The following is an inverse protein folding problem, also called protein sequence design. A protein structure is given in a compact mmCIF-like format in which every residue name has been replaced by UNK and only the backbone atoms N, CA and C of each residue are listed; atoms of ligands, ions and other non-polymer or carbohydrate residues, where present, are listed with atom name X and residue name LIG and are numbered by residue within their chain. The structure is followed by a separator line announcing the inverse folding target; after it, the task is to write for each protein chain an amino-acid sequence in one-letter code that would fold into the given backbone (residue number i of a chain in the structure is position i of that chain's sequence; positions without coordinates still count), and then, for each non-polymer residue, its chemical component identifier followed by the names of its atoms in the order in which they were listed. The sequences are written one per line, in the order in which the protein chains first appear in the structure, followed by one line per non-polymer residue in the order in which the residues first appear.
data_IF_220331428368
#
_entry.id   IF_220331428368
#
_cell.length_a   1.000
_cell.length_b   1.000
_cell.length_c   1.000
_cell.angle_alpha   90.00
_cell.angle_beta   90.00
_cell.angle_gamma   90.00
#
_symmetry.space_group_name_H-M   'P 1'
#
loop_
_entity.id
_entity.type
_entity.pdbx_description
1 polymer ?
#
# COMPACT_ATOMS: atom_id res chain seq x y z
N UNK A 1 -19.93 21.09 -3.87
CA UNK A 1 -20.64 21.00 -2.13
C UNK A 1 -19.72 21.49 -1.28
N UNK A 2 -19.02 22.70 -0.11
CA UNK A 2 -17.90 21.65 0.33
C UNK A 2 -18.11 21.10 1.80
N UNK A 3 -17.20 20.18 1.94
CA UNK A 3 -17.47 19.14 2.95
C UNK A 3 -17.21 19.16 4.60
N UNK A 4 -16.13 19.98 4.03
CA UNK A 4 -14.91 20.64 5.52
C UNK A 4 -15.72 20.57 6.83
N UNK A 5 -15.44 19.78 8.16
CA UNK A 5 -16.43 20.33 9.20
C UNK A 5 -15.68 21.67 9.37
N UNK A 6 -16.60 22.35 10.28
CA UNK A 6 -16.20 23.30 10.95
C UNK A 6 -15.60 23.52 12.13
N UNK A 7 -15.18 22.43 12.61
CA UNK A 7 -14.72 21.93 14.02
C UNK A 7 -13.06 21.60 13.09
N UNK A 8 -12.43 21.94 12.36
CA UNK A 8 -11.73 21.56 11.57
C UNK A 8 -10.25 22.58 12.17
N UNK A 9 -9.54 22.27 12.85
CA UNK A 9 -8.34 22.57 13.34
C UNK A 9 -7.15 23.18 12.12
N UNK A 10 -7.11 22.60 11.47
CA UNK A 10 -5.88 22.76 10.04
C UNK A 10 -6.79 24.26 9.96
N UNK A 11 -6.00 25.51 9.30
CA UNK A 11 -6.64 26.00 8.23
C UNK A 11 -7.36 25.74 6.90
N UNK A 12 -7.93 26.69 6.07
CA UNK A 12 -8.38 25.98 4.74
C UNK A 12 -7.71 27.05 3.51
N UNK A 13 -6.94 26.51 3.18
CA UNK A 13 -6.10 27.07 1.91
C UNK A 13 -7.11 27.07 0.74
N UNK A 14 -7.98 27.86 0.60
CA UNK A 14 -8.62 28.21 -0.66
C UNK A 14 -9.36 26.45 -0.74
N UNK A 15 -10.11 26.05 0.23
CA UNK A 15 -10.63 25.13 -0.71
C UNK A 15 -9.69 23.54 -1.22
N UNK A 16 -8.43 23.58 -0.34
CA UNK A 16 -7.23 22.95 -1.43
C UNK A 16 -7.57 21.46 -0.80
N UNK A 17 -8.37 21.11 0.47
CA UNK A 17 -8.23 19.94 1.25
C UNK A 17 -9.44 19.13 0.47
N UNK A 18 -10.27 19.66 0.16
CA UNK A 18 -11.69 19.50 -0.54
C UNK A 18 -11.25 18.91 -2.10
N UNK A 19 -10.37 19.48 -2.44
CA UNK A 19 -9.94 19.23 -4.37
C UNK A 19 -8.42 18.41 -4.14
N UNK A 20 -7.81 17.79 -2.89
CA UNK A 20 -7.04 16.44 -3.19
C UNK A 20 -8.04 15.79 -2.68
N UNK A 21 -8.98 15.41 -1.76
CA UNK A 21 -10.18 14.56 -1.65
C UNK A 21 -10.92 14.12 -3.37
N UNK A 22 -11.14 15.36 -3.48
CA UNK A 22 -11.76 14.76 -4.98
C UNK A 22 -10.71 14.42 -5.93
N UNK A 23 -9.72 14.37 -6.05
CA UNK A 23 -9.11 14.10 -6.47
C UNK A 23 -8.09 12.63 -6.50
N UNK A 24 -7.62 12.25 -5.08
CA UNK A 24 -7.61 10.90 -4.56
C UNK A 24 -9.04 10.25 -4.87
N UNK A 25 -9.97 10.51 -5.11
CA UNK A 25 -11.63 9.83 -5.04
C UNK A 25 -11.41 9.48 -6.84
N UNK A 26 -10.75 10.26 -7.63
CA UNK A 26 -10.71 10.29 -9.11
C UNK A 26 -9.83 9.17 -9.37
N UNK A 27 -8.46 9.10 -8.71
CA UNK A 27 -7.44 8.67 -9.25
C UNK A 27 -7.27 6.98 -8.59
N UNK A 28 -7.87 6.91 -7.11
CA UNK A 28 -8.46 5.56 -6.45
C UNK A 28 -9.55 5.17 -7.50
N UNK A 29 -10.19 5.52 -8.42
CA UNK A 29 -11.39 5.10 -9.03
C UNK A 29 -12.69 4.94 -7.61
N UNK A 30 -12.43 5.33 -6.63
CA UNK A 30 -13.32 4.74 -5.24
C UNK A 30 -14.73 5.31 -5.55
N UNK A 31 -15.70 4.84 -4.66
CA UNK A 31 -16.95 4.68 -4.77
C UNK A 31 -17.31 5.81 -4.14
N UNK A 32 -16.95 5.52 -2.91
CA UNK A 32 -17.08 6.50 -1.67
C UNK A 32 -15.74 6.78 -0.81
N UNK A 33 -15.83 7.90 -0.04
CA UNK A 33 -15.01 8.23 1.03
C UNK A 33 -15.75 8.41 2.39
N UNK A 34 -14.35 7.83 3.03
CA UNK A 34 -14.92 7.81 4.75
C UNK A 34 -14.33 9.19 5.59
N UNK A 35 -13.76 10.19 4.73
CA UNK A 35 -13.32 11.36 5.32
C UNK A 35 -14.95 12.41 5.31
N UNK A 36 -14.59 12.49 6.90
CA UNK A 36 -16.04 13.35 7.56
C UNK A 36 -15.66 14.60 7.25
N UNK A 37 -15.00 15.06 6.22
CA UNK A 37 -14.50 16.41 6.51
C UNK A 37 -13.80 17.15 7.50
N UNK A 38 -13.07 16.52 8.22
CA UNK A 38 -12.06 17.09 9.76
C UNK A 38 -10.84 16.87 9.50
N UNK A 39 -10.05 17.72 9.57
CA UNK A 39 -9.07 18.15 9.56
C UNK A 39 -8.05 18.32 10.58
N UNK A 40 -7.31 18.11 11.79
CA UNK A 40 -6.51 18.35 12.75
C UNK A 40 -5.62 18.19 12.84
N UNK A 41 -4.19 18.90 13.60
CA UNK A 41 -3.35 18.85 13.91
C UNK A 41 -2.59 17.57 14.52
N UNK A 42 -1.57 16.71 13.82
CA UNK A 42 -0.75 15.33 14.23
C UNK A 42 -0.52 16.17 16.19
N UNK A 43 -0.76 15.47 17.31
CA UNK A 43 0.15 15.69 18.54
C UNK A 43 1.42 16.28 18.11
N UNK A 44 1.57 17.22 19.43
CA UNK A 44 3.13 17.77 19.74
C UNK A 44 4.07 16.21 19.67
N UNK A 45 4.99 16.65 19.11
CA UNK A 45 6.16 15.57 18.83
C UNK A 45 5.97 14.01 17.82
N UNK A 46 4.76 14.04 17.73
CA UNK A 46 4.30 13.12 15.75
C UNK A 46 4.04 13.98 14.69
N UNK A 47 4.29 15.37 15.14
CA UNK A 47 4.17 16.33 13.72
C UNK A 47 5.33 16.80 13.23
N UNK A 48 6.44 16.04 14.43
CA UNK A 48 7.78 16.36 13.71
C UNK A 48 8.69 15.12 13.07
N UNK A 49 7.80 13.83 12.83
CA UNK A 49 8.39 13.09 12.70
C UNK A 49 7.45 11.98 11.64
N UNK A 50 5.84 12.45 11.78
CA UNK A 50 4.94 11.63 10.34
C UNK A 50 4.45 12.86 10.02
N UNK A 51 4.25 12.83 8.36
CA UNK A 51 3.71 14.02 7.85
C UNK A 51 1.55 14.01 7.93
N UNK A 52 1.43 13.36 7.95
CA UNK A 52 0.19 12.88 8.82
C UNK A 52 -0.51 11.43 8.87
N UNK A 53 -1.76 11.55 9.44
CA UNK A 53 -2.57 10.01 10.17
C UNK A 53 -3.76 10.20 9.41
N UNK A 54 -4.45 8.81 8.91
CA UNK A 54 -5.85 8.69 8.63
C UNK A 54 -6.32 7.78 9.63
N UNK A 55 -7.10 8.58 10.59
CA UNK A 55 -7.85 8.39 11.81
C UNK A 55 -8.92 7.17 11.63
N UNK A 56 -9.24 6.54 12.70
CA UNK A 56 -10.21 5.32 12.63
C UNK A 56 -12.05 5.83 12.39
N UNK A 57 -11.97 6.90 12.68
CA UNK A 57 -13.05 7.86 12.91
C UNK A 57 -13.27 8.68 11.45
N UNK A 58 -12.43 8.71 10.59
CA UNK A 58 -12.74 9.36 9.10
C UNK A 58 -11.97 10.53 9.50
N UNK A 59 -11.48 11.20 10.38
CA UNK A 59 -10.40 12.41 10.50
C UNK A 59 -9.00 12.40 10.26
N UNK A 60 -8.65 13.52 9.74
CA UNK A 60 -7.10 13.43 9.01
C UNK A 60 -6.44 14.00 9.43
N UNK A 61 -5.52 13.66 10.41
CA UNK A 61 -4.21 14.57 10.62
C UNK A 61 -3.32 14.92 10.49
N UNK A 62 -2.98 15.98 10.26
CA UNK A 62 -1.42 16.57 9.30
C UNK A 62 -0.35 16.92 10.42
N UNK A 63 0.61 17.31 9.79
CA UNK A 63 1.55 17.54 10.73
C UNK A 63 1.48 19.47 10.44
N UNK A 64 1.60 20.41 11.38
CA UNK A 64 1.67 21.55 11.16
C UNK A 64 3.34 21.83 10.02
N UNK A 65 4.09 21.23 10.79
CA UNK A 65 5.85 21.77 10.54
C UNK A 65 5.99 21.05 8.98
N UNK A 66 5.38 20.12 8.49
CA UNK A 66 6.14 19.36 7.50
C UNK A 66 4.79 19.33 6.74
N UNK A 67 3.73 19.76 6.82
CA UNK A 67 2.88 19.71 5.57
C UNK A 67 1.87 21.02 5.39
N UNK A 68 1.29 21.72 6.56
CA UNK A 68 0.06 22.52 6.65
C UNK A 68 1.34 24.25 6.45
N UNK A 69 2.28 23.99 7.56
CA UNK A 69 3.55 25.39 6.93
C UNK A 69 3.66 25.98 5.70
N UNK A 70 4.57 24.91 5.40
CA UNK A 70 4.88 24.81 3.95
C UNK A 70 4.16 25.26 2.57
N UNK A 71 2.49 24.68 2.67
CA UNK A 71 1.69 24.88 1.96
C UNK A 71 1.14 26.83 2.29
N UNK A 72 0.76 26.89 3.68
CA UNK A 72 0.46 28.32 4.17
C UNK A 72 1.19 28.95 3.36
N UNK A 73 2.37 29.38 3.69
CA UNK A 73 3.37 29.96 2.73
C UNK A 73 3.53 29.97 1.94
N UNK A 74 3.35 28.95 0.86
CA UNK A 74 2.88 28.76 -0.68
C UNK A 74 1.75 29.87 -1.04
N UNK A 75 1.17 29.67 -0.76
CA UNK A 75 -0.52 30.33 -0.45
C UNK A 75 -0.40 31.75 -0.12
N UNK A 76 0.42 32.20 1.12
CA UNK A 76 0.51 33.60 1.80
C UNK A 76 1.63 34.66 0.64
N UNK A 77 2.50 33.81 0.35
CA UNK A 77 3.63 34.57 -0.12
C UNK A 77 3.54 34.83 -1.98
N UNK A 78 2.92 33.33 -2.84
CA UNK A 78 2.69 33.49 -3.83
C UNK A 78 3.99 32.47 -4.85
N UNK A 79 3.92 32.50 -5.98
CA UNK A 79 5.02 31.55 -6.90
C UNK A 79 6.25 31.94 -6.69
N UNK A 80 6.66 33.47 -5.94
CA UNK A 80 8.00 33.69 -5.79
C UNK A 80 9.19 32.49 -4.74
N UNK A 81 7.89 32.49 -3.88
CA UNK A 81 8.69 31.56 -2.82
C UNK A 81 9.60 30.24 -3.22
N UNK A 82 8.90 29.40 -4.16
CA UNK A 82 9.45 27.99 -5.61
C UNK A 82 10.85 28.35 -5.59
N UNK A 83 11.44 29.88 -5.42
CA UNK A 83 12.64 29.38 -6.05
C UNK A 83 13.73 29.23 -4.71
N UNK A 84 13.30 29.00 -3.52
CA UNK A 84 13.64 28.15 -2.51
C UNK A 84 13.15 26.36 -3.12
N UNK A 85 14.58 25.93 -3.49
CA UNK A 85 13.94 24.22 -4.12
C UNK A 85 13.45 23.64 -2.69
N UNK A 86 14.28 24.12 -1.74
CA UNK A 86 13.76 23.20 -0.43
C UNK A 86 12.23 23.09 -0.30
N UNK A 87 11.82 24.44 0.02
CA UNK A 87 10.53 24.86 0.09
C UNK A 87 9.47 24.00 -1.01
N UNK A 88 10.24 24.25 -2.36
CA UNK A 88 8.97 23.92 -3.67
C UNK A 88 9.19 22.71 -3.13
N UNK A 89 9.99 21.47 -2.65
CA UNK A 89 9.64 19.67 -2.57
C UNK A 89 8.83 19.99 -0.65
N UNK A 90 9.33 20.66 0.21
CA UNK A 90 8.46 20.97 1.04
C UNK A 90 6.57 20.63 0.73
N UNK A 91 6.63 21.83 -0.29
CA UNK A 91 5.26 21.84 -0.78
C UNK A 91 4.40 20.45 -1.50
N UNK A 92 5.34 20.15 -2.26
CA UNK A 92 5.29 19.19 -3.45
C UNK A 92 4.61 17.79 -2.00
N UNK A 93 5.71 17.80 -1.07
CA UNK A 93 5.40 16.60 0.03
C UNK A 93 4.18 16.86 0.83
N UNK A 94 4.25 17.96 1.26
CA UNK A 94 2.45 18.38 1.73
C UNK A 94 1.40 17.54 0.90
N UNK A 95 1.24 18.24 -0.05
CA UNK A 95 0.17 17.63 -0.95
C UNK A 95 0.13 16.24 -0.97
N UNK A 96 1.42 15.63 -1.43
CA UNK A 96 1.53 14.23 -1.58
C UNK A 96 0.87 13.44 -0.16
N UNK A 97 1.40 13.81 0.60
CA UNK A 97 0.92 13.58 2.06
C UNK A 97 -0.50 13.53 2.39
N UNK A 98 -1.04 14.55 2.38
CA UNK A 98 -2.71 14.87 2.14
C UNK A 98 -3.39 13.97 1.66
N UNK A 99 -2.45 13.71 0.12
CA UNK A 99 -3.44 12.65 -0.77
C UNK A 99 -3.06 11.46 -0.29
N UNK A 100 -2.24 11.04 0.27
CA UNK A 100 -1.56 9.27 0.78
C UNK A 100 -2.95 9.14 1.75
N UNK A 101 -2.93 10.10 2.86
CA UNK A 101 -3.83 9.90 4.20
C UNK A 101 -5.02 9.87 3.64
N UNK A 102 -5.65 10.88 2.59
CA UNK A 102 -6.83 10.77 2.21
C UNK A 102 -7.02 9.38 1.34
N UNK A 103 -6.24 8.63 0.65
CA UNK A 103 -6.01 7.86 0.15
C UNK A 103 -6.21 6.05 1.26
N UNK A 104 -6.28 6.25 2.36
CA UNK A 104 -6.65 5.43 3.36
C UNK A 104 -8.24 5.64 3.78
N UNK A 105 -8.88 6.45 3.43
CA UNK A 105 -9.84 7.25 3.13
C UNK A 105 -10.77 6.64 2.44
N UNK A 106 -10.25 5.98 1.06
CA UNK A 106 -11.41 5.92 0.50
C UNK A 106 -11.74 4.60 0.48
N UNK A 107 -12.83 3.86 0.20
CA UNK A 107 -13.54 2.99 0.36
C UNK A 107 -14.70 2.65 -1.31
N UNK A 108 -14.81 1.75 -1.21
CA UNK A 108 -16.28 0.57 -2.01
C UNK A 108 -17.39 0.86 -1.41
N UNK A 109 -18.28 1.42 -2.43
CA UNK A 109 -20.26 1.56 -1.28
C UNK A 109 -20.35 0.93 -0.45
N UNK A 110 -19.68 -0.15 -0.13
CA UNK A 110 -20.36 -1.04 0.97
C UNK A 110 -19.73 -1.26 2.18
N UNK A 111 -18.11 -0.22 2.00
CA UNK A 111 -17.72 -0.55 3.00
C UNK A 111 -17.73 1.22 4.21
N UNK A 112 -17.97 0.49 5.09
CA UNK A 112 -18.22 1.76 5.96
C UNK A 112 -17.40 2.07 7.41
N UNK A 113 -17.57 3.40 7.94
CA UNK A 113 -17.07 3.49 9.12
C UNK A 113 -16.65 2.09 10.32
N UNK A 114 -17.82 1.51 10.43
CA UNK A 114 -17.62 0.17 11.20
C UNK A 114 -16.64 -0.85 10.70
N UNK A 115 -16.54 -0.90 9.56
CA UNK A 115 -15.78 -2.12 8.98
C UNK A 115 -14.35 -1.29 8.69
N UNK A 116 -14.17 -0.10 8.68
CA UNK A 116 -12.63 0.32 9.01
C UNK A 116 -11.88 0.02 10.54
N UNK A 117 -12.77 0.10 11.38
CA UNK A 117 -12.48 0.36 13.22
C UNK A 117 -12.70 -1.20 13.37
N UNK A 118 -13.30 -2.43 12.62
CA UNK A 118 -12.75 -3.74 12.88
C UNK A 118 -11.31 -4.12 11.87
N UNK A 119 -11.28 -3.62 10.71
CA UNK A 119 -9.81 -3.73 9.83
C UNK A 119 -8.31 -3.17 10.60
N UNK A 120 -8.61 -1.94 11.54
CA UNK A 120 -8.12 -1.18 11.76
C UNK A 120 -7.04 -2.26 13.18
N UNK A 121 -7.32 -3.31 13.56
CA UNK A 121 -6.63 -4.09 14.71
C UNK A 121 -5.57 -4.91 13.74
N UNK A 122 -5.41 -5.14 12.53
CA UNK A 122 -5.07 -5.64 11.92
C UNK A 122 -3.62 -5.24 11.56
N UNK A 123 -2.75 -5.43 11.97
CA UNK A 123 -0.92 -4.73 11.79
C UNK A 123 -0.64 -5.57 10.60
N UNK A 124 -1.00 -6.67 10.08
CA UNK A 124 -0.56 -7.53 9.53
C UNK A 124 -0.71 -7.20 7.82
N UNK A 125 -1.71 -5.74 7.64
CA UNK A 125 -2.15 -5.85 6.47
C UNK A 125 -1.49 -4.46 6.14
N UNK A 126 -0.97 -3.70 7.11
CA UNK A 126 -0.21 -2.35 6.79
C UNK A 126 0.74 -1.84 5.94
N UNK A 127 1.94 -3.17 5.30
CA UNK A 127 2.41 -2.85 4.48
C UNK A 127 2.19 -2.83 3.27
N UNK A 128 0.64 -3.79 2.93
CA UNK A 128 0.23 -3.65 1.21
C UNK A 128 -0.67 -2.78 1.25
N UNK A 129 -1.28 -2.27 2.48
CA UNK A 129 -1.55 -0.71 2.40
C UNK A 129 -1.01 0.31 2.19
N UNK A 130 -0.03 0.58 3.04
CA UNK A 130 1.07 1.50 2.55
C UNK A 130 1.71 1.71 1.03
N UNK A 131 1.87 0.19 0.80
CA UNK A 131 2.59 0.29 -0.70
C UNK A 131 1.50 0.72 -1.70
N UNK A 132 0.69 0.16 -1.80
CA UNK A 132 -0.38 0.57 -2.85
C UNK A 132 -0.80 1.62 -3.14
N UNK A 133 -0.99 2.79 -2.05
CA UNK A 133 -1.96 3.36 -1.66
C UNK A 133 -0.61 4.67 -1.87
N UNK A 134 0.60 4.30 -1.18
CA UNK A 134 2.15 5.26 -1.83
C UNK A 134 2.49 5.21 -2.82
N UNK A 135 2.38 3.89 -3.81
CA UNK A 135 2.67 3.90 -5.08
C UNK A 135 1.52 4.99 -6.29
N UNK A 136 0.56 4.43 -6.21
CA UNK A 136 -0.61 5.30 -6.31
C UNK A 136 -0.23 6.71 -6.63
N UNK A 137 -0.11 7.31 -4.84
CA UNK A 137 -0.03 8.43 -5.27
C UNK A 137 1.26 9.15 -5.21
N UNK A 138 1.69 8.68 -5.27
CA UNK A 138 3.62 8.98 -6.00
C UNK A 138 3.60 9.29 -7.24
N UNK A 139 2.75 7.93 -7.92
CA UNK A 139 2.35 8.34 -9.29
C UNK A 139 1.68 9.53 -9.75
N UNK A 140 0.69 9.47 -9.23
CA UNK A 140 -0.82 10.70 -9.57
C UNK A 140 0.03 12.10 -9.15
N UNK A 141 0.90 12.60 -8.23
CA UNK A 141 0.88 13.59 -7.56
C UNK A 141 1.69 14.30 -8.30
N UNK A 142 2.62 14.18 -10.12
CA UNK A 142 2.79 15.43 -10.48
C UNK A 142 1.21 15.78 -11.49
N UNK A 143 0.65 15.18 -11.97
CA UNK A 143 -0.80 15.72 -12.39
C UNK A 143 -1.24 16.43 -11.07
N UNK A 144 -1.91 15.54 -10.34
CA UNK A 144 -2.66 16.16 -9.07
C UNK A 144 -2.19 17.24 -8.69
N UNK A 145 -0.85 18.01 -8.55
CA UNK A 145 -0.76 19.33 -8.09
C UNK A 145 -1.32 20.29 -9.48
N UNK A 146 -1.08 19.96 -10.39
CA UNK A 146 -1.28 20.95 -11.53
C UNK A 146 -3.06 20.92 -11.59
N UNK A 147 -3.75 20.05 -11.05
CA UNK A 147 -5.54 20.12 -10.62
C UNK A 147 -6.18 20.43 -9.37
N UNK A 148 -5.10 20.46 -8.57
CA UNK A 148 -5.74 20.60 -7.33
C UNK A 148 -5.32 22.30 -6.67
N UNK A 149 -4.11 22.81 -7.24
CA UNK A 149 -3.61 23.88 -6.86
C UNK A 149 -4.42 25.41 -7.89
N UNK A 150 -4.65 26.53 -7.61
CA UNK A 150 -4.73 27.55 -8.74
C UNK A 150 -3.54 27.37 -9.76
N UNK A 151 -3.66 27.57 -10.87
CA UNK A 151 -2.70 27.25 -11.83
C UNK A 151 -1.50 28.60 -11.60
N UNK A 152 -1.48 29.36 -11.15
CA UNK A 152 -0.56 30.51 -10.64
C UNK A 152 0.36 29.95 -9.67
N UNK A 153 -0.04 28.71 -8.95
CA UNK A 153 0.38 28.07 -7.82
C UNK A 153 1.04 26.81 -8.55
N UNK A 154 0.13 26.05 -9.15
CA UNK A 154 0.51 24.55 -9.59
C UNK A 154 1.13 24.17 -10.57
N UNK A 155 1.61 25.29 -11.49
CA UNK A 155 2.62 24.83 -12.69
C UNK A 155 4.00 25.41 -12.45
N UNK A 156 4.18 26.24 -12.03
CA UNK A 156 5.33 26.92 -11.36
C UNK A 156 6.05 26.16 -9.62
N UNK A 157 5.02 25.34 -9.13
CA UNK A 157 5.74 24.36 -8.21
C UNK A 157 5.98 23.03 -9.04
N UNK A 158 4.91 22.77 -9.84
CA UNK A 158 5.44 21.29 -11.08
C UNK A 158 6.99 21.35 -11.45
N UNK A 159 6.93 22.76 -12.38
CA UNK A 159 8.49 22.87 -12.76
C UNK A 159 9.69 23.19 -11.76
N UNK A 160 9.43 24.04 -10.61
CA UNK A 160 10.54 23.66 -9.64
C UNK A 160 11.07 22.54 -8.83
N UNK A 161 9.68 21.74 -9.01
CA UNK A 161 10.44 20.45 -8.64
C UNK A 161 10.94 19.52 -9.83
N UNK A 162 10.30 19.58 -10.68
CA UNK A 162 11.05 19.06 -12.01
C UNK A 162 12.95 19.51 -12.05
N UNK A 163 12.60 20.89 -11.95
CA UNK A 163 14.16 21.56 -12.45
C UNK A 163 15.42 21.13 -11.10
N UNK A 164 14.47 20.27 -10.38
CA UNK A 164 15.78 19.50 -8.86
C UNK A 164 16.64 18.86 -9.38
N UNK A 165 15.95 18.08 -10.57
CA UNK A 165 16.90 16.83 -11.67
C UNK A 165 16.76 15.91 -10.49
N UNK A 166 16.85 15.53 -8.83
CA UNK A 166 16.22 14.89 -8.17
C UNK A 166 15.01 14.37 -7.45
N UNK A 167 14.71 12.43 -8.13
CA UNK A 167 13.60 12.53 -8.04
C UNK A 167 12.84 12.21 -6.38
N UNK A 168 11.72 12.90 -6.29
CA UNK A 168 10.95 12.94 -4.91
C UNK A 168 10.99 11.30 -4.34
N UNK A 169 11.43 11.21 -3.54
CA UNK A 169 11.26 9.52 -2.96
C UNK A 169 9.75 9.44 -2.22
N UNK A 170 9.30 7.83 -2.50
CA UNK A 170 8.29 7.55 -1.17
C UNK A 170 8.62 7.72 -0.06
N UNK A 171 7.57 7.96 0.62
CA UNK A 171 7.83 7.68 2.12
C UNK A 171 8.42 6.30 2.73
N UNK A 172 7.35 5.42 1.64
CA UNK A 172 7.76 3.76 2.13
C UNK A 172 8.35 3.06 1.24
N UNK A 173 9.98 3.59 0.69
CA UNK A 173 10.58 2.64 -0.21
C UNK A 173 10.36 1.47 -0.19
N UNK A 174 10.64 0.69 0.46
CA UNK A 174 10.43 -1.14 0.36
C UNK A 174 8.80 -1.40 0.29
N UNK A 175 8.21 -0.90 0.69
CA UNK A 175 7.22 -1.34 0.33
C UNK A 175 6.64 -1.10 -1.02
N UNK A 176 6.59 0.66 -1.40
CA UNK A 176 5.87 0.80 -2.45
C UNK A 176 6.54 0.32 -3.82
N UNK A 177 8.13 0.18 -3.42
CA UNK A 177 8.69 -1.12 -4.66
C UNK A 177 8.10 -2.32 -4.72
N UNK A 178 8.13 -2.99 -3.53
CA UNK A 178 7.03 -3.94 -3.35
C UNK A 178 5.83 -4.26 -4.23
N UNK A 179 5.16 -3.34 -4.19
CA UNK A 179 3.65 -3.38 -4.16
C UNK A 179 3.96 -2.67 -6.36
N UNK A 180 4.82 -2.01 -6.69
CA UNK A 180 5.26 -1.65 -8.51
C UNK A 180 5.77 -2.81 -8.86
N UNK A 181 6.24 -3.78 -8.00
CA UNK A 181 7.07 -4.73 -9.13
C UNK A 181 6.18 -6.23 -8.99
N UNK A 182 5.10 -6.35 -8.05
CA UNK A 182 4.30 -6.86 -7.87
C UNK A 182 3.13 -6.61 -9.19
N UNK A 183 2.83 -5.41 -9.10
CA UNK A 183 1.97 -5.43 -10.22
C UNK A 183 3.06 -4.99 -11.89
N UNK A 184 4.03 -4.78 -11.62
CA UNK A 184 4.83 -5.30 -12.86
C UNK A 184 4.98 -6.71 -13.29
N UNK A 185 5.20 -7.22 -12.52
CA UNK A 185 5.19 -9.06 -12.60
C UNK A 185 3.97 -9.17 -13.29
N UNK A 186 2.72 -9.47 -12.57
CA UNK A 186 1.15 -9.46 -13.14
C UNK A 186 1.03 -8.82 -14.27
N UNK A 187 1.27 -7.92 -14.49
CA UNK A 187 0.89 -7.10 -15.99
C UNK A 187 1.89 -7.90 -17.01
N UNK A 188 2.90 -8.26 -16.35
CA UNK A 188 4.05 -9.05 -17.43
C UNK A 188 3.45 -10.45 -18.10
N UNK A 189 2.74 -11.06 -16.68
CA UNK A 189 1.96 -12.15 -17.03
C UNK A 189 0.38 -12.61 -17.65
N UNK A 190 -0.23 -12.07 -17.37
CA UNK A 190 -1.45 -11.49 -17.29
C UNK A 190 -2.16 -10.81 -19.37
N UNK A 191 -2.06 -11.72 -19.82
CA UNK A 191 -2.94 -10.90 -20.77
C UNK A 191 -4.01 -9.36 -21.01
N UNK A 192 -3.70 -8.48 -21.48
CA UNK A 192 -4.64 -7.27 -21.41
C UNK A 192 -4.52 -6.52 -19.90
N UNK A 193 -3.88 -7.33 -19.18
CA UNK A 193 -3.51 -6.24 -17.69
C UNK A 193 -2.49 -5.62 -17.95
N UNK A 194 -2.42 -4.22 -17.00
CA UNK A 194 -1.57 -3.65 -16.78
C UNK A 194 -1.05 -3.05 -15.40
N UNK A 195 0.08 -3.07 -15.06
CA UNK A 195 0.52 -2.52 -14.17
C UNK A 195 -0.65 -1.79 -13.00
N UNK A 196 -0.50 -0.99 -13.93
CA UNK A 196 -1.58 0.18 -13.59
C UNK A 196 -2.60 -0.10 -12.55
N UNK A 197 -3.29 -1.06 -13.64
CA UNK A 197 -4.89 -1.65 -13.58
C UNK A 197 -4.83 -2.16 -12.15
N UNK A 198 -2.98 -2.59 -11.59
CA UNK A 198 -3.30 -3.70 -10.27
C UNK A 198 -3.24 -3.00 -9.29
N UNK A 199 -2.06 -1.60 -9.41
CA UNK A 199 -1.96 -0.97 -8.56
C UNK A 199 -3.83 -0.38 -8.04
N UNK A 200 -4.16 0.16 -9.08
CA UNK A 200 -5.42 0.62 -9.07
C UNK A 200 -6.26 -0.39 -8.02
N UNK A 201 -6.37 -1.37 -8.45
CA UNK A 201 -7.12 -2.55 -7.65
C UNK A 201 -7.01 -2.21 -6.40
N UNK A 202 -5.10 -2.49 -5.88
CA UNK A 202 -4.93 -2.72 -4.64
C UNK A 202 -5.35 -1.66 -3.84
N UNK A 203 -5.13 -0.70 -4.75
CA UNK A 203 -5.03 1.28 -3.95
C UNK A 203 -6.86 1.47 -3.37
N UNK A 204 -7.99 1.00 -4.43
CA UNK A 204 -9.16 1.08 -4.13
C UNK A 204 -9.87 0.83 -3.03
N UNK A 205 -9.28 -0.74 -2.39
CA UNK A 205 -9.77 -2.02 -1.36
C UNK A 205 -9.14 -1.74 0.08
N UNK A 206 -10.20 -1.47 0.93
CA UNK A 206 -9.57 -1.45 1.99
C UNK A 206 -8.55 -2.82 2.58
N UNK A 207 -7.77 -2.75 3.60
CA UNK A 207 -6.92 -3.59 4.11
C UNK A 207 -7.23 -5.28 3.96
N UNK A 208 -8.43 -5.05 4.27
CA UNK A 208 -9.25 -6.46 5.07
C UNK A 208 -9.16 -7.11 3.15
N UNK A 209 -10.03 -6.40 2.36
CA UNK A 209 -10.78 -6.42 0.86
C UNK A 209 -9.31 -6.62 0.54
N UNK A 210 -8.42 -6.35 0.40
CA UNK A 210 -7.21 -6.00 -0.88
C UNK A 210 -6.40 -7.36 -1.13
N UNK A 211 -6.52 -8.32 -0.58
CA UNK A 211 -5.42 -9.71 -1.13
C UNK A 211 -7.05 -10.32 -1.59
N UNK A 212 -8.31 -10.48 -1.53
CA UNK A 212 -9.24 -10.88 -2.35
C UNK A 212 -9.64 -10.37 -3.34
N UNK A 213 -9.32 -8.76 -3.35
CA UNK A 213 -9.40 -8.14 -4.66
C UNK A 213 -8.52 -8.57 -6.42
N UNK A 214 -7.46 -8.35 -5.31
CA UNK A 214 -6.30 -8.82 -6.33
C UNK A 214 -6.50 -10.07 -6.71
N UNK A 215 -6.66 -10.78 -6.15
CA UNK A 215 -6.87 -12.43 -6.39
C UNK A 215 -7.87 -12.47 -7.20
N UNK A 216 -9.17 -12.04 -7.21
CA UNK A 216 -10.03 -11.43 -8.16
C UNK A 216 -9.80 -11.35 -9.39
N UNK A 217 -8.83 -10.21 -9.55
CA UNK A 217 -8.47 -9.66 -10.86
C UNK A 217 -7.47 -10.55 -11.37
N UNK A 218 -6.51 -11.45 -10.69
CA UNK A 218 -5.73 -12.52 -11.35
C UNK A 218 -6.56 -13.53 -12.03
N UNK A 219 -7.54 -14.21 -11.11
CA UNK A 219 -8.55 -14.99 -11.78
C UNK A 219 -9.37 -14.67 -13.09
N UNK A 220 -9.87 -13.33 -12.92
CA UNK A 220 -10.86 -12.75 -13.98
C UNK A 220 -9.86 -12.55 -15.38
N UNK A 221 -8.40 -12.67 -15.57
CA UNK A 221 -7.12 -12.35 -16.38
C UNK A 221 -6.77 -13.71 -16.75
N UNK A 222 -7.11 -15.43 -16.22
CA UNK A 222 -6.53 -16.45 -16.56
C UNK A 222 -8.03 -17.30 -17.32
N UNK A 223 -7.58 -18.53 -17.40
CA UNK A 223 -8.77 -19.42 -17.75
C UNK A 223 -9.80 -20.01 -16.66
N UNK A 224 -8.94 -19.51 -15.33
CA UNK A 224 -9.93 -20.03 -13.87
C UNK A 224 -11.32 -20.02 -14.14
N UNK A 225 -11.84 -19.15 -14.54
CA UNK A 225 -13.36 -18.79 -14.58
C UNK A 225 -14.19 -19.61 -15.63
N UNK A 226 -13.53 -20.29 -16.67
CA UNK A 226 -13.91 -21.40 -17.40
C UNK A 226 -13.59 -22.83 -16.98
N UNK A 227 -12.98 -23.20 -15.95
CA UNK A 227 -12.47 -24.18 -15.54
C UNK A 227 -12.93 -24.58 -13.94
N UNK A 228 -13.56 -22.98 -13.41
CA UNK A 228 -14.01 -23.33 -11.62
C UNK A 228 -15.30 -23.09 -11.58
N UNK A 229 -16.08 -24.06 -12.40
CA UNK A 229 -17.65 -23.55 -12.33
C UNK A 229 -18.47 -24.55 -11.11
N UNK A 230 -17.82 -24.81 -10.26
CA UNK A 230 -17.69 -25.43 -9.06
C UNK A 230 -18.23 -23.82 -8.04
N UNK A 231 -19.23 -23.53 -7.05
CA UNK A 231 -18.85 -22.16 -6.83
C UNK A 231 -17.98 -22.03 -5.46
N UNK A 232 -18.00 -23.56 -5.09
CA UNK A 232 -17.30 -23.96 -3.74
C UNK A 232 -15.80 -23.83 -3.90
N UNK A 233 -15.38 -24.84 -4.99
CA UNK A 233 -13.96 -25.05 -5.07
C UNK A 233 -13.54 -23.64 -5.56
N UNK A 234 -14.41 -22.86 -6.77
CA UNK A 234 -13.79 -21.22 -6.48
C UNK A 234 -13.72 -20.37 -5.79
N UNK A 235 -14.45 -20.56 -4.58
CA UNK A 235 -14.59 -19.78 -3.59
C UNK A 235 -13.24 -20.19 -2.48
N UNK A 236 -12.89 -21.51 -2.34
CA UNK A 236 -11.62 -21.89 -1.96
C UNK A 236 -10.65 -21.77 -2.35
N UNK A 237 -10.37 -21.82 -4.21
CA UNK A 237 -9.24 -21.46 -4.90
C UNK A 237 -9.01 -19.63 -4.40
N UNK A 238 -10.12 -19.05 -4.59
CA UNK A 238 -9.93 -17.73 -4.74
C UNK A 238 -9.16 -17.28 -2.81
N UNK A 239 -9.74 -18.20 -1.62
CA UNK A 239 -9.42 -17.84 -0.68
C UNK A 239 -7.80 -18.05 -0.67
N UNK A 240 -7.94 -19.09 -0.78
CA UNK A 240 -5.95 -19.79 -0.94
C UNK A 240 -5.23 -18.70 -1.38
N UNK A 241 -5.73 -18.18 -2.85
CA UNK A 241 -5.12 -17.08 -3.46
C UNK A 241 -4.47 -15.76 -3.28
N UNK A 242 -6.04 -14.96 -1.89
CA UNK A 242 -6.05 -14.10 -1.34
C UNK A 242 -4.62 -14.02 -0.18
N UNK A 243 -4.85 -15.49 0.13
CA UNK A 243 -4.33 -15.64 1.81
C UNK A 243 -2.77 -15.63 1.34
N UNK A 244 -2.38 -16.03 0.20
CA UNK A 244 -0.91 -16.01 -0.49
C UNK A 244 -0.31 -14.85 -0.56
N UNK A 245 -1.71 -13.81 -1.35
CA UNK A 245 -1.13 -12.15 -1.47
C UNK A 245 -1.04 -11.85 0.04
N UNK A 246 -2.01 -12.00 0.92
CA UNK A 246 -1.85 -11.61 1.64
C UNK A 246 -0.57 -11.64 3.01
N UNK A 247 -0.65 -12.90 3.13
CA UNK A 247 0.68 -13.47 3.84
C UNK A 247 2.29 -13.00 3.45
N UNK A 248 2.31 -12.81 1.80
CA UNK A 248 3.09 -12.19 1.51
C UNK A 248 4.01 -10.80 1.41
N UNK A 249 2.53 -9.89 1.73
CA UNK A 249 2.88 -8.81 1.90
C UNK A 249 2.78 -8.40 3.56
N UNK A 250 2.32 -9.36 4.09
CA UNK A 250 2.42 -9.00 6.00
C UNK A 250 4.03 -9.53 6.36
N UNK A 251 4.89 -10.23 5.77
CA UNK A 251 5.85 -10.40 5.95
C UNK A 251 7.19 -9.41 5.16
N UNK A 252 6.68 -8.15 5.14
CA UNK A 252 7.50 -7.12 4.51
C UNK A 252 7.99 -6.48 6.02
N UNK A 253 5.99 -6.38 6.79
CA UNK A 253 6.83 -5.76 8.21
C UNK A 253 8.07 -5.95 8.80
N UNK A 254 8.79 -7.03 8.69
CA UNK A 254 10.34 -7.69 9.36
C UNK A 254 11.48 -6.76 8.20
N UNK A 255 11.27 -6.27 7.21
CA UNK A 255 12.39 -5.50 6.37
C UNK A 255 12.53 -4.15 5.99
N UNK A 256 12.55 -3.19 7.03
CA UNK A 256 12.17 -2.24 6.75
C UNK A 256 13.62 -1.48 5.84
N UNK A 257 13.25 -0.82 4.85
CA UNK A 257 13.98 0.19 4.00
C UNK A 257 15.37 -0.21 2.94
N UNK A 258 15.62 -1.05 2.81
CA UNK A 258 16.04 -1.36 1.73
C UNK A 258 15.97 -1.88 0.14
N UNK A 259 16.42 -1.12 -0.82
CA UNK A 259 15.58 -0.79 -2.25
C UNK A 259 15.42 -2.35 -2.46
N UNK A 260 16.68 -3.53 -2.31
CA UNK A 260 16.94 -4.24 -3.31
C UNK A 260 15.91 -5.32 -2.28
N UNK A 261 15.49 -5.56 -1.11
CA UNK A 261 14.43 -6.73 -0.22
C UNK A 261 13.17 -5.90 -0.97
N UNK A 262 12.75 -5.28 -1.45
CA UNK A 262 11.64 -4.96 -2.06
C UNK A 262 10.99 -5.27 -3.49
N UNK A 263 12.43 -5.34 -4.34
CA UNK A 263 12.60 -5.92 -5.60
C UNK A 263 12.05 -7.35 -5.30
N UNK A 264 13.59 -8.18 -4.13
CA UNK A 264 12.89 -9.58 -4.25
C UNK A 264 11.62 -9.93 -3.66
N UNK A 265 11.15 -9.47 -2.85
CA UNK A 265 10.03 -9.67 -1.95
C UNK A 265 8.55 -9.69 -2.88
N UNK A 266 8.62 -8.20 -3.64
CA UNK A 266 7.49 -7.68 -4.85
C UNK A 266 7.98 -9.38 -5.79
N UNK A 267 8.88 -9.65 -6.57
CA UNK A 267 9.11 -10.54 -7.43
C UNK A 267 8.58 -11.95 -6.43
N UNK A 268 8.99 -12.58 -5.16
CA UNK A 268 8.53 -13.85 -4.72
C UNK A 268 6.97 -13.48 -4.51
N UNK A 269 6.30 -12.82 -3.78
CA UNK A 269 4.94 -12.33 -3.69
C UNK A 269 4.36 -12.46 -5.18
N UNK A 270 4.71 -12.26 -6.28
CA UNK A 270 4.05 -12.24 -7.83
C UNK A 270 4.12 -13.60 -7.88
N UNK A 271 5.79 -14.39 -8.17
CA UNK A 271 5.77 -15.53 -8.31
C UNK A 271 4.76 -16.82 -7.72
N UNK A 272 5.06 -16.70 -6.43
CA UNK A 272 4.07 -17.53 -5.68
C UNK A 272 2.55 -17.44 -6.07
N UNK A 273 2.13 -16.22 -5.77
CA UNK A 273 0.80 -15.91 -7.01
C UNK A 273 0.30 -16.47 -8.38
N UNK A 274 1.52 -16.30 -9.40
CA UNK A 274 1.07 -16.93 -10.79
C UNK A 274 1.44 -17.67 -10.60
N UNK A 275 1.99 -18.26 -10.10
CA UNK A 275 2.18 -20.16 -9.85
C UNK A 275 0.97 -21.06 -9.62
N UNK A 276 0.43 -20.35 -8.35
CA UNK A 276 -0.69 -20.57 -7.77
C UNK A 276 -2.07 -20.72 -9.33
N UNK A 277 -1.81 -19.71 -9.50
CA UNK A 277 -2.80 -19.37 -10.73
C UNK A 277 -2.51 -20.63 -12.25
N UNK A 278 -1.41 -20.24 -12.27
CA UNK A 278 -1.25 -21.86 -13.52
C UNK A 278 -1.10 -22.98 -13.04
N UNK A 279 -0.98 -23.37 -11.61
CA UNK A 279 -1.18 -24.80 -11.15
C UNK A 279 -2.77 -25.15 -11.40
N UNK A 280 -2.84 -24.27 -10.65
CA UNK A 280 -4.58 -24.22 -10.19
C UNK A 280 -5.09 -24.25 -11.97
N UNK A 281 -5.22 -24.03 -12.87
CA UNK A 281 -5.51 -23.67 -14.59
C UNK A 281 -5.09 -25.47 -14.81
N UNK A 282 -3.62 -25.56 -15.07
CA UNK A 282 -3.52 -27.04 -15.37
C UNK A 282 -3.85 -28.51 -14.29
N UNK A 283 -3.99 -28.41 -13.12
CA UNK A 283 -5.15 -28.79 -12.57
C UNK A 283 -6.32 -29.00 -12.97
N UNK A 284 -7.44 -28.45 -12.77
CA UNK A 284 -8.81 -28.19 -13.15
C UNK A 284 -9.30 -28.41 -14.39
N UNK A 285 -8.03 -28.41 -15.42
CA UNK A 285 -8.43 -28.22 -17.03
C UNK A 285 -8.02 -29.84 -17.48
N UNK A 286 -7.27 -30.64 -16.67
CA UNK A 286 -6.90 -32.12 -16.06
C UNK A 286 -8.40 -32.47 -15.56
N UNK A 287 -8.72 -32.25 -14.74
CA UNK A 287 -9.74 -32.83 -14.26
C UNK A 287 -11.31 -32.45 -14.81
N UNK A 288 -11.61 -31.83 -15.81
CA UNK A 288 -12.22 -31.21 -16.73
C UNK A 288 -12.29 -32.74 -17.64
N UNK A 289 -11.23 -33.14 -18.51
CA UNK A 289 -10.96 -33.54 -19.41
C UNK A 289 -10.87 -35.21 -19.04
N UNK A 290 -10.68 -35.65 -17.70
CA UNK A 290 -11.67 -37.02 -16.88
C UNK A 290 -13.03 -36.93 -17.04
N UNK A 291 -13.97 -36.35 -17.55
CA UNK A 291 -15.30 -36.26 -17.41
C UNK A 291 -15.83 -36.24 -16.10
N UNK A 292 -15.29 -35.59 -14.76
CA UNK A 292 -15.92 -35.06 -13.69
C UNK A 292 -16.48 -36.52 -13.11
N UNK A 293 -15.41 -37.75 -13.06
CA UNK A 293 -15.34 -38.63 -12.14
C UNK A 293 -15.10 -38.06 -10.66
N UNK A 294 -16.16 -38.28 -10.01
CA UNK A 294 -16.29 -37.57 -8.49
C UNK A 294 -14.69 -38.32 -7.83
N UNK A 295 -13.78 -37.43 -7.51
CA UNK A 295 -12.73 -38.14 -6.62
C UNK A 295 -13.00 -37.80 -5.10
N UNK A 296 -13.97 -38.71 -5.02
CA UNK A 296 -15.04 -38.58 -4.10
C UNK A 296 -14.10 -39.66 -2.75
N UNK A 297 -12.74 -39.83 -2.51
CA UNK A 297 -11.60 -39.91 -1.78
C UNK A 297 -10.50 -39.31 -1.97
N UNK A 298 -10.76 -38.22 -0.88
CA UNK A 298 -9.73 -37.93 -0.16
C UNK A 298 -8.12 -37.41 -1.01
N UNK A 299 -7.69 -37.25 -1.69
CA UNK A 299 -6.43 -36.61 -2.47
C UNK A 299 -7.08 -34.87 -2.01
N UNK A 300 -6.73 -34.50 -0.95
CA UNK A 300 -6.42 -33.20 -0.66
C UNK A 300 -5.00 -32.95 -1.52
N UNK A 301 -5.01 -31.78 -2.41
CA UNK A 301 -3.71 -31.79 -2.94
C UNK A 301 -2.89 -31.24 -1.67
N UNK A 302 -1.54 -32.37 -1.71
CA UNK A 302 -0.29 -32.05 -0.71
C UNK A 302 -0.14 -30.70 -0.32
N UNK A 303 -0.44 -30.33 1.01
CA UNK A 303 -0.29 -29.09 1.45
C UNK A 303 1.16 -29.20 1.94
N UNK A 304 2.70 -28.97 1.26
CA UNK A 304 3.43 -29.94 1.81
C UNK A 304 4.47 -30.11 0.61
N UNK A 305 4.87 -29.71 -0.55
CA UNK A 305 5.62 -30.28 -1.34
C UNK A 305 6.25 -29.23 -2.54
N UNK A 306 6.09 -27.69 -1.61
CA UNK A 306 7.42 -27.10 -2.01
C UNK A 306 7.56 -25.97 -0.89
N UNK A 307 8.99 -25.76 -0.85
CA UNK A 307 9.36 -25.10 0.63
C UNK A 307 9.92 -26.55 1.37
N UNK A 308 11.46 -27.30 1.13
CA UNK A 308 12.26 -27.37 1.59
C UNK A 308 12.88 -26.17 2.24
N UNK A 309 13.10 -26.29 3.86
CA UNK A 309 13.77 -25.60 4.31
C UNK A 309 15.16 -25.47 3.83
N UNK A 310 15.63 -24.25 4.15
CA UNK A 310 17.25 -23.90 3.72
C UNK A 310 17.90 -24.72 4.74
N UNK A 311 18.92 -25.66 4.09
CA UNK A 311 19.43 -26.71 4.72
C UNK A 311 20.60 -25.57 5.88
N UNK A 312 20.53 -26.50 7.14
CA UNK A 312 20.95 -25.77 8.64
C UNK A 312 22.26 -26.08 7.94
N UNK A 313 23.53 -25.61 7.93
CA UNK A 313 24.91 -26.10 7.62
C UNK A 313 25.57 -26.84 8.88
N UNK A 314 25.32 -27.82 8.84
CA UNK A 314 26.29 -28.36 10.43
C UNK A 314 28.02 -28.49 9.94
N UNK A 315 28.39 -27.12 10.57
CA UNK A 315 29.51 -27.04 11.00
C UNK A 315 29.29 -27.77 12.23
N UNK A 316 29.97 -28.87 12.60
CA UNK A 316 31.35 -29.01 13.48
C UNK A 316 32.61 -28.83 12.79
N UNK A 317 33.61 -28.72 14.09
CA UNK A 317 33.73 -28.90 15.32
C UNK A 317 35.10 -28.36 15.58
N UNK A 318 35.38 -27.47 16.44
CA UNK A 318 37.09 -27.51 17.31
C UNK A 318 36.84 -26.88 18.62
N UNK A 319 36.35 -27.35 19.51
CA UNK A 319 36.46 -26.68 20.34
C UNK A 319 38.08 -26.27 21.28
N UNK A 320 37.80 -25.61 22.51
CA UNK A 320 38.60 -25.36 23.62
C UNK A 320 38.09 -24.77 24.86
N UNK A 321 38.24 -25.94 25.59
CA UNK A 321 38.09 -25.62 27.33
C UNK A 321 38.26 -24.07 27.60
N UNK A 322 37.71 -23.43 28.56
CA UNK A 322 38.42 -22.70 30.06
C UNK A 322 36.99 -22.16 30.67
N UNK A 323 37.07 -22.46 31.88
CA UNK A 323 36.25 -22.36 33.03
C UNK A 323 35.49 -21.32 33.86
N UNK A 324 34.18 -21.51 34.43
CA UNK A 324 33.71 -20.39 35.17
C UNK A 324 34.68 -20.01 36.57
N UNK A 325 34.10 -19.12 36.99
CA UNK A 325 34.09 -18.38 38.73
C UNK A 325 34.24 -16.86 38.17
N UNK A 326 33.94 -15.86 39.28
CA UNK A 326 33.12 -15.92 40.30
C UNK A 326 32.45 -14.66 40.77
N UNK A 327 31.33 -14.74 41.58
CA UNK A 327 30.80 -13.13 42.17
C UNK A 327 31.14 -11.93 42.19
N UNK A 328 30.35 -11.27 42.66
CA UNK A 328 30.09 -9.88 43.23
C UNK A 328 29.57 -8.56 42.56
N UNK A 329 28.55 -8.18 43.15
CA UNK A 329 27.99 -7.29 44.46
C UNK A 329 28.33 -6.00 44.03
N UNK A 330 27.14 -5.36 43.87
CA UNK A 330 26.48 -4.61 44.74
C UNK A 330 27.75 -2.47 44.41
N UNK A 331 27.37 -1.92 44.04
CA UNK A 331 27.67 -0.15 44.54
C UNK A 331 27.12 0.65 43.99
N UNK A 332 26.16 1.23 45.08
CA UNK A 332 25.86 3.01 44.54
C UNK A 332 26.55 3.93 44.46
N UNK A 333 26.64 4.76 43.55
CA UNK A 333 27.64 6.34 43.46
C UNK A 333 26.87 7.07 42.27
#
# INVERSE_FOLDING_TARGET
MTRRDPASEVPDLDGLWDRIAEDVLRFHQAEATLWTGRIDFLPPGQDLVARGQATADGRLLLSRPLVVEPLSRLYAEGPGVLSDPRLAVRCWRGIKAAAHELGHLTAPADWTMADRLRDLDRDQQDPAEEGFIEALTHRETPAMVRRVLPAELGEPLARAVAAQGEAVRPSYPGWTIAANVFAGELGAEFEELRADDVLLAGARESASRRPGALADLMISRSSLPGLLQDPRRAAAFRSELADLIGDGFAGLAEVETVKSAGLQRGERIAGAAIEKVRTGELFYAQMADFGGVAFDRGIAPAAGAVGSPPAQDHGKGGGTRGPASDKGKEGRG
#
